data_IF_228714032875
#
_entry.id   IF_228714032875
#
_cell.length_a   1.000
_cell.length_b   1.000
_cell.length_c   1.000
_cell.angle_alpha   90.00
_cell.angle_beta   90.00
_cell.angle_gamma   90.00
#
_symmetry.space_group_name_H-M   'P 1'
#
loop_
_entity.id
_entity.type
_entity.pdbx_description
1 polymer ?
#
# COMPACT_ATOMS: atom_id res chain seq x y z
N UNK A 1 7.75 -10.73 -48.30
CA UNK A 1 8.65 -9.89 -47.59
C UNK A 1 7.67 -8.60 -47.45
N UNK A 2 7.13 -8.08 -46.11
CA UNK A 2 6.43 -7.36 -46.07
C UNK A 2 7.28 -5.79 -45.89
N UNK A 3 7.18 -4.85 -46.64
CA UNK A 3 7.99 -3.46 -46.23
C UNK A 3 6.91 -2.43 -45.57
N UNK A 4 7.44 -2.30 -44.52
CA UNK A 4 6.68 -1.30 -43.71
C UNK A 4 7.31 0.19 -44.22
N UNK A 5 6.19 0.54 -44.54
CA UNK A 5 6.42 2.35 -44.90
C UNK A 5 7.22 2.90 -43.52
N UNK A 6 8.07 3.69 -43.43
CA UNK A 6 8.75 4.59 -42.51
C UNK A 6 7.45 5.64 -42.41
N UNK A 7 7.50 6.25 -41.17
CA UNK A 7 6.17 7.11 -40.55
C UNK A 7 6.60 8.76 -41.18
N UNK A 8 5.73 8.95 -41.83
CA UNK A 8 6.19 10.29 -42.49
C UNK A 8 6.09 11.43 -41.95
N UNK A 9 5.18 11.58 -40.83
CA UNK A 9 5.77 12.55 -39.56
C UNK A 9 4.90 12.15 -38.35
N UNK A 10 5.20 13.30 -37.25
CA UNK A 10 4.76 12.68 -35.69
C UNK A 10 5.87 12.12 -34.82
N UNK A 11 6.22 12.75 -34.21
CA UNK A 11 7.23 12.29 -33.27
C UNK A 11 6.60 11.53 -32.10
N UNK A 12 7.58 10.63 -31.51
CA UNK A 12 6.96 9.68 -30.36
C UNK A 12 6.29 10.92 -29.06
N UNK A 13 4.63 10.66 -28.96
CA UNK A 13 4.48 11.47 -27.87
C UNK A 13 4.31 10.41 -26.39
N UNK A 14 5.19 9.41 -26.63
CA UNK A 14 5.53 8.89 -24.79
C UNK A 14 6.65 9.58 -24.71
N UNK A 15 6.83 10.21 -23.88
CA UNK A 15 8.09 10.52 -22.79
C UNK A 15 8.43 9.76 -22.06
N UNK A 16 9.24 9.28 -21.57
CA UNK A 16 10.08 8.30 -20.74
C UNK A 16 9.08 8.78 -19.19
N UNK A 17 8.70 9.81 -19.06
CA UNK A 17 7.92 9.65 -17.83
C UNK A 17 6.19 9.35 -18.13
N UNK A 18 5.94 9.65 -19.43
CA UNK A 18 4.24 9.24 -19.63
C UNK A 18 4.31 7.63 -19.68
N UNK A 19 5.55 6.89 -20.15
CA UNK A 19 5.35 5.36 -19.59
C UNK A 19 5.62 5.04 -18.11
N UNK A 20 6.11 5.77 -17.12
CA UNK A 20 6.68 5.41 -15.97
C UNK A 20 4.81 5.51 -15.44
N UNK A 21 4.14 6.61 -15.19
CA UNK A 21 3.03 6.58 -15.40
C UNK A 21 1.93 6.10 -15.49
N UNK A 22 2.02 5.41 -16.89
CA UNK A 22 1.16 4.20 -17.38
C UNK A 22 1.82 3.07 -16.71
N UNK A 23 2.79 2.85 -16.48
CA UNK A 23 3.33 1.45 -16.09
C UNK A 23 2.43 1.34 -14.36
N UNK A 24 2.72 2.46 -13.90
CA UNK A 24 1.89 2.69 -12.50
C UNK A 24 0.96 3.13 -12.54
N UNK A 25 -0.01 3.07 -13.59
CA UNK A 25 -1.55 3.07 -13.80
C UNK A 25 -1.50 1.67 -13.41
N UNK A 26 -0.91 0.87 -14.80
CA UNK A 26 -1.45 -0.79 -15.08
C UNK A 26 -0.81 -1.61 -13.90
N UNK A 27 0.13 -1.29 -12.87
CA UNK A 27 0.18 -1.99 -11.90
C UNK A 27 -1.05 -1.90 -10.52
N UNK A 28 -1.28 -0.80 -10.29
CA UNK A 28 -1.97 -0.13 -9.68
C UNK A 28 -3.48 -0.81 -9.89
N UNK A 29 -4.03 -0.65 -11.25
CA UNK A 29 -5.27 -1.16 -11.99
C UNK A 29 -5.40 -2.73 -11.63
N UNK A 30 -4.40 -3.51 -11.85
CA UNK A 30 -4.25 -4.92 -12.00
C UNK A 30 -3.61 -5.55 -11.32
N UNK A 31 -3.21 -5.42 -9.98
CA UNK A 31 -3.06 -5.75 -8.91
C UNK A 31 -3.03 -5.61 -7.44
N UNK A 32 -3.17 -6.35 -6.38
CA UNK A 32 -3.57 -6.53 -5.64
C UNK A 32 -2.23 -5.99 -4.39
N UNK A 33 -1.41 -6.50 -5.51
CA UNK A 33 0.36 -6.52 -4.76
C UNK A 33 0.55 -5.14 -4.12
N UNK A 34 -0.01 -4.08 -4.22
CA UNK A 34 0.70 -2.63 -3.72
C UNK A 34 -0.48 -2.53 -2.37
N UNK A 35 -1.89 -3.39 -2.34
CA UNK A 35 -2.25 -3.17 -1.40
C UNK A 35 -1.90 -3.79 -0.10
N UNK A 36 -1.10 -5.26 -0.51
CA UNK A 36 -0.71 -5.95 0.30
C UNK A 36 0.63 -5.26 1.06
N UNK A 37 1.11 -5.21 0.51
CA UNK A 37 2.75 -4.02 0.84
C UNK A 37 2.25 -3.41 1.74
N UNK A 38 1.16 -2.61 1.67
CA UNK A 38 0.60 -1.62 2.67
C UNK A 38 0.31 -1.90 3.94
N UNK A 39 -0.56 -3.02 4.26
CA UNK A 39 -0.68 -3.94 5.09
C UNK A 39 0.34 -4.36 5.71
N UNK A 40 0.81 -5.09 4.73
CA UNK A 40 2.47 -5.58 5.73
C UNK A 40 3.56 -4.43 6.31
N UNK A 41 3.37 -3.48 5.67
CA UNK A 41 4.34 -1.81 6.46
C UNK A 41 3.37 -1.41 7.70
N UNK A 42 2.05 -1.48 7.58
CA UNK A 42 1.40 -0.94 8.58
C UNK A 42 1.36 -2.11 9.97
N UNK A 43 1.57 -3.63 9.71
CA UNK A 43 1.85 -4.35 10.53
C UNK A 43 2.83 -4.25 11.22
N UNK A 44 4.13 -4.17 10.67
CA UNK A 44 5.61 -3.69 11.13
C UNK A 44 5.49 -2.17 11.85
N UNK A 45 4.77 -1.63 11.39
CA UNK A 45 4.75 0.05 12.09
C UNK A 45 3.79 0.13 13.35
N UNK A 46 3.07 -1.30 13.34
CA UNK A 46 2.42 -1.31 14.72
C UNK A 46 3.32 -2.14 15.88
N UNK A 47 3.97 -3.22 15.34
CA UNK A 47 4.67 -3.98 16.04
C UNK A 47 6.03 -3.44 16.69
N UNK A 48 6.70 -2.15 16.03
CA UNK A 48 7.31 -1.14 16.14
C UNK A 48 6.78 -0.35 17.16
N UNK A 49 5.56 0.53 17.20
CA UNK A 49 4.92 0.75 18.10
C UNK A 49 4.83 0.22 19.62
N UNK A 50 4.62 -0.83 19.04
CA UNK A 50 4.40 -1.65 20.37
C UNK A 50 5.48 -1.90 21.32
N UNK A 51 6.89 -2.39 20.93
CA UNK A 51 8.28 -2.33 21.26
C UNK A 51 8.73 -0.96 22.13
N UNK A 52 8.31 0.41 21.07
CA UNK A 52 8.41 1.40 21.69
C UNK A 52 7.71 1.60 22.76
N UNK A 53 6.52 1.38 23.25
CA UNK A 53 5.56 1.77 24.44
C UNK A 53 6.51 0.76 25.15
N UNK A 54 6.79 -0.40 25.01
CA UNK A 54 7.50 -1.63 26.09
C UNK A 54 8.92 -0.56 26.30
N UNK A 55 9.63 -0.45 25.43
CA UNK A 55 10.99 -0.07 26.38
C UNK A 55 10.65 1.54 26.83
N UNK A 56 9.78 2.76 26.41
CA UNK A 56 9.51 3.39 27.73
C UNK A 56 9.17 3.24 28.72
N UNK A 57 7.81 2.40 29.22
CA UNK A 57 7.70 1.60 30.15
C UNK A 57 8.53 0.56 30.97
N UNK A 58 9.31 0.18 30.70
CA UNK A 58 11.01 -0.36 31.15
C UNK A 58 11.34 0.39 31.55
N UNK A 59 12.17 2.02 30.76
CA UNK A 59 13.16 2.67 30.82
C UNK A 59 12.64 3.67 32.25
N UNK A 60 10.88 3.87 32.04
CA UNK A 60 10.23 4.04 33.64
C UNK A 60 9.98 3.42 34.70
N UNK A 61 10.11 2.69 34.68
CA UNK A 61 10.16 1.25 36.10
C UNK A 61 11.54 1.10 36.88
N UNK A 62 12.51 1.01 35.70
CA UNK A 62 13.96 0.50 35.91
C UNK A 62 14.92 1.52 36.26
N UNK A 63 14.84 2.84 35.38
CA UNK A 63 16.08 4.03 35.62
C UNK A 63 15.66 4.96 36.10
N UNK A 64 14.21 5.07 36.57
CA UNK A 64 13.96 5.94 37.23
C UNK A 64 14.26 7.81 36.71
N UNK A 65 15.50 7.80 36.26
CA UNK A 65 15.49 9.21 35.27
C UNK A 65 14.48 9.24 33.85
N UNK A 66 13.33 9.45 33.82
CA UNK A 66 12.92 9.44 33.40
C UNK A 66 12.13 10.80 33.08
N UNK A 67 12.19 12.13 32.48
CA UNK A 67 11.39 13.60 32.60
C UNK A 67 9.65 13.11 33.04
N UNK A 68 9.40 13.64 34.13
CA UNK A 68 7.84 13.13 34.81
C UNK A 68 6.91 13.68 33.66
N UNK A 69 5.46 12.92 33.09
CA UNK A 69 5.27 13.11 32.71
C UNK A 69 5.08 12.72 30.90
N UNK A 70 6.68 12.28 30.84
CA UNK A 70 7.21 12.05 28.96
C UNK A 70 6.64 10.48 28.65
N UNK A 71 6.58 9.77 29.90
CA UNK A 71 6.07 8.28 29.64
C UNK A 71 4.66 8.30 29.47
N UNK A 72 3.88 9.09 30.00
CA UNK A 72 2.51 9.42 30.18
C UNK A 72 1.70 9.65 29.16
N UNK A 73 2.67 10.34 28.23
CA UNK A 73 2.24 11.19 26.99
C UNK A 73 2.37 10.05 25.47
N UNK A 74 3.98 9.98 25.90
CA UNK A 74 4.32 9.17 24.62
C UNK A 74 3.62 7.63 24.38
N UNK A 75 3.57 6.70 25.78
CA UNK A 75 2.87 5.27 25.78
C UNK A 75 1.56 5.66 25.01
N UNK A 76 0.57 5.97 25.59
CA UNK A 76 -0.63 6.50 24.68
C UNK A 76 -0.63 6.44 23.37
N UNK A 77 0.54 8.06 22.99
CA UNK A 77 0.53 8.14 21.63
C UNK A 77 1.00 7.25 20.41
N UNK A 78 2.52 6.41 21.04
CA UNK A 78 2.37 5.67 20.21
C UNK A 78 1.76 4.47 20.22
N UNK A 79 0.95 3.66 21.05
CA UNK A 79 -0.14 2.98 21.44
C UNK A 79 -1.06 2.97 20.23
N UNK A 80 -1.79 3.99 20.52
CA UNK A 80 -2.81 4.67 19.68
C UNK A 80 -2.67 5.07 18.32
N UNK A 81 -1.37 5.42 18.04
CA UNK A 81 -0.91 5.77 16.46
C UNK A 81 -0.38 4.82 15.92
N UNK A 82 0.05 3.30 16.40
CA UNK A 82 -0.01 1.75 15.88
C UNK A 82 -1.25 1.27 15.92
N UNK A 83 -2.01 1.38 16.52
CA UNK A 83 -3.25 0.53 16.53
C UNK A 83 -4.27 1.22 15.57
N UNK A 84 -4.21 2.64 15.28
CA UNK A 84 -4.68 3.76 14.06
C UNK A 84 -3.97 3.32 12.93
N UNK A 85 -2.58 3.06 12.48
CA UNK A 85 -1.85 2.55 11.58
C UNK A 85 -2.32 0.76 11.02
N UNK A 86 -2.35 -0.09 12.27
CA UNK A 86 -3.36 -0.86 11.85
C UNK A 86 -4.92 -1.20 11.51
N UNK A 87 -5.54 -0.75 11.55
CA UNK A 87 -6.59 -0.58 11.32
C UNK A 87 -6.43 0.11 10.31
N UNK A 88 -5.57 1.38 9.46
CA UNK A 88 -5.69 1.82 8.11
C UNK A 88 -5.37 0.54 7.32
N UNK A 89 -4.07 -0.30 7.56
CA UNK A 89 -4.24 -1.42 6.72
C UNK A 89 -5.39 -1.94 6.22
N UNK A 90 -5.76 -2.89 7.34
CA UNK A 90 -6.92 -3.77 7.32
C UNK A 90 -8.45 -3.07 6.31
N UNK A 91 -8.25 -1.27 6.48
CA UNK A 91 -9.43 -0.87 5.69
C UNK A 91 -8.83 -1.02 4.43
N UNK A 92 -7.61 -0.77 4.09
CA UNK A 92 -6.97 -0.73 2.81
C UNK A 92 -7.39 -2.31 1.97
N UNK A 93 -7.04 -2.90 2.95
CA UNK A 93 -6.93 -4.10 2.51
C UNK A 93 -8.70 -4.98 2.01
N UNK A 94 -9.59 -3.93 2.75
CA UNK A 94 -11.31 -4.30 2.20
C UNK A 94 -11.39 -3.69 1.21
N UNK A 95 -11.10 -2.36 1.25
CA UNK A 95 -10.99 -1.27 -0.06
C UNK A 95 -10.79 -2.01 -1.33
N UNK A 96 -9.44 -2.73 -1.44
CA UNK A 96 -8.55 -3.06 -2.78
C UNK A 96 -9.68 -4.56 -2.91
N UNK A 97 -9.82 -5.53 -1.34
CA UNK A 97 -11.14 -6.75 -1.94
C UNK A 97 -12.38 -6.31 -3.21
N UNK A 98 -13.03 -5.05 -2.30
CA UNK A 98 -13.81 -4.26 -2.96
C UNK A 98 -13.83 -3.99 -4.02
N UNK A 99 -12.68 -3.46 -4.59
CA UNK A 99 -12.40 -2.97 -5.83
C UNK A 99 -12.37 -3.77 -6.96
N UNK A 100 -11.49 -5.24 -6.37
CA UNK A 100 -11.54 -6.21 -7.62
C UNK A 100 -13.42 -6.72 -7.63
N UNK A 101 -13.65 -6.96 -6.81
CA UNK A 101 -15.01 -7.13 -6.86
C UNK A 101 -16.30 -6.36 -7.24
N UNK A 102 -15.78 -5.21 -7.57
CA UNK A 102 -16.39 -4.07 -8.29
C UNK A 102 -16.41 -4.14 -9.65
N UNK A 103 -14.55 -5.13 -9.99
CA UNK A 103 -14.37 -4.71 -11.54
C UNK A 103 -14.85 -6.16 -12.21
N UNK A 104 -15.84 -6.82 -11.71
CA UNK A 104 -16.88 -7.95 -12.16
C UNK A 104 -16.44 -8.52 -13.38
N UNK A 105 -14.69 -8.27 -13.60
CA UNK A 105 -14.11 -9.57 -14.84
C UNK A 105 -14.82 -11.14 -14.73
N UNK A 106 -15.55 -11.04 -15.98
CA UNK A 106 -15.95 -12.44 -16.37
C UNK A 106 -14.13 -13.51 -16.12
N UNK A 107 -14.68 -14.75 -15.55
CA UNK A 107 -13.25 -15.35 -15.29
C UNK A 107 -12.97 -16.45 -16.69
N UNK A 108 -14.15 -16.16 -17.53
CA UNK A 108 -13.77 -16.53 -18.86
C UNK A 108 -14.43 -16.12 -20.17
N UNK A 109 -14.10 -16.17 -21.17
CA UNK A 109 -14.92 -15.80 -22.11
C UNK A 109 -15.54 -17.07 -22.72
N UNK A 110 -17.22 -17.00 -22.73
CA UNK A 110 -17.27 -18.04 -23.33
C UNK A 110 -16.85 -18.22 -24.62
N UNK A 111 -16.59 -18.93 -25.37
CA UNK A 111 -16.30 -19.37 -26.93
C UNK A 111 -17.81 -18.97 -27.59
N UNK A 112 -18.96 -18.86 -27.38
CA UNK A 112 -19.70 -19.48 -27.75
C UNK A 112 -20.57 -18.07 -28.58
N UNK A 113 -19.61 -17.09 -28.57
CA UNK A 113 -19.61 -16.11 -29.48
C UNK A 113 -18.80 -15.93 -30.80
N UNK A 114 -18.05 -16.84 -31.68
CA UNK A 114 -17.82 -17.05 -32.54
C UNK A 114 -18.08 -18.42 -33.72
N UNK A 115 -19.53 -18.36 -33.47
CA UNK A 115 -20.32 -18.55 -34.42
C UNK A 115 -21.27 -18.17 -35.08
#
# INVERSE_FOLDING_TARGET
LFDVRPRSDGRSKHTWRNLGSLALDAITSTSVVPLRFVTMAGMLIFVWSCLMSVFILYHKLWRGDTIPGWAAILIPIYFLGGVQIMFMGIVGEYIGKLYKEAKSRPRYIKDAELF
#
